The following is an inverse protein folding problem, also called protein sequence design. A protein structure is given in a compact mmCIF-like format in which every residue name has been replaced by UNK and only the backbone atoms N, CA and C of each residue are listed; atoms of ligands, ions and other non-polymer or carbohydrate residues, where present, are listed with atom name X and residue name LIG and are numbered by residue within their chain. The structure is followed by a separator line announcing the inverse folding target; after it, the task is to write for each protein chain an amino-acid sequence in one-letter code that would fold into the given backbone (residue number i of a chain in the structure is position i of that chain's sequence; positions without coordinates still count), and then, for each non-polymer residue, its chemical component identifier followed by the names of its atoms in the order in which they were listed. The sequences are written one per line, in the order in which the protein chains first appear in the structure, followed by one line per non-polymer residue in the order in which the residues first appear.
data_IF_807241997671
#
_entry.id   IF_807241997671
#
_cell.length_a   1.000
_cell.length_b   1.000
_cell.length_c   1.000
_cell.angle_alpha   90.00
_cell.angle_beta   90.00
_cell.angle_gamma   90.00
#
_symmetry.space_group_name_H-M   'P 1'
#
loop_
_entity.id
_entity.type
_entity.pdbx_description
1 polymer ?
#
# COMPACT_ATOMS: atom_id res chain seq x y z
N UNK A 1 -10.00 -14.50 5.69
CA UNK A 1 -10.10 -13.10 4.61
C UNK A 1 -10.30 -12.13 5.70
N UNK A 2 -9.43 -10.90 5.10
CA UNK A 2 -9.35 -9.97 5.59
C UNK A 2 -9.82 -8.68 4.71
N UNK A 3 -10.77 -7.33 5.03
CA UNK A 3 -11.07 -6.35 4.33
C UNK A 3 -10.03 -5.67 4.92
N UNK A 4 -9.82 -4.93 3.36
CA UNK A 4 -9.27 -4.27 3.44
C UNK A 4 -9.18 -2.83 2.48
N UNK A 5 -9.92 -2.35 2.39
CA UNK A 5 -11.02 -1.00 1.31
C UNK A 5 -9.81 0.00 1.32
N UNK A 6 -9.73 0.50 0.53
CA UNK A 6 -8.65 1.90 -0.02
C UNK A 6 -8.06 1.85 -1.38
N UNK A 7 -7.80 0.36 -2.30
CA UNK A 7 -6.88 0.73 -2.87
C UNK A 7 -8.50 0.52 -4.50
N UNK A 8 -9.33 -0.48 -3.99
CA UNK A 8 -10.87 -0.29 -3.95
C UNK A 8 -11.74 -0.40 -3.11
N UNK A 9 -13.10 -0.22 -2.90
CA UNK A 9 -13.11 -0.27 -1.53
C UNK A 9 -13.81 -1.61 -0.92
N UNK A 10 -13.37 -2.56 -2.15
CA UNK A 10 -14.23 -4.08 -1.78
C UNK A 10 -12.50 -4.99 -2.21
N UNK A 11 -11.64 -4.35 -2.08
CA UNK A 11 -10.39 -4.88 -1.66
C UNK A 11 -10.01 -5.70 -0.55
N UNK A 12 -9.57 -6.72 -0.60
CA UNK A 12 -9.69 -8.05 0.79
C UNK A 12 -7.66 -8.65 0.42
N UNK A 13 -7.23 -8.98 1.56
CA UNK A 13 -5.75 -9.80 1.70
C UNK A 13 -6.85 -10.81 2.25
N UNK A 14 -6.19 -12.18 2.13
CA UNK A 14 -6.84 -13.98 2.34
C UNK A 14 -5.25 -14.21 3.39
N UNK A 15 -5.60 -14.60 4.10
CA UNK A 15 -4.21 -14.34 4.91
C UNK A 15 -4.06 -16.45 5.53
N UNK A 16 -3.78 -16.90 5.26
CA UNK A 16 -3.03 -18.66 5.32
C UNK A 16 -2.66 -18.42 6.45
N UNK A 17 -3.12 -18.84 8.06
CA UNK A 17 -2.32 -18.28 9.00
C UNK A 17 -1.51 -19.79 10.01
N UNK A 18 -1.78 -20.77 8.82
CA UNK A 18 -1.26 -22.37 8.89
C UNK A 18 0.12 -22.24 8.55
N UNK A 19 0.59 -21.42 7.13
CA UNK A 19 1.53 -21.36 6.58
C UNK A 19 2.67 -20.15 6.62
N UNK A 20 1.83 -19.07 7.15
CA UNK A 20 1.69 -17.49 7.42
C UNK A 20 2.02 -17.20 6.28
N UNK A 21 1.53 -16.90 5.10
CA UNK A 21 1.10 -16.59 3.84
C UNK A 21 0.06 -15.48 3.71
N UNK A 22 0.74 -14.28 3.34
CA UNK A 22 -0.59 -13.36 3.23
C UNK A 22 -0.74 -12.75 1.89
N UNK A 23 -1.82 -12.84 1.42
CA UNK A 23 -1.83 -12.71 0.06
C UNK A 23 -2.54 -10.84 0.14
N UNK A 24 -1.80 -10.34 -0.53
CA UNK A 24 -2.32 -8.69 -0.07
C UNK A 24 -2.63 -8.26 -1.70
N UNK A 25 -3.04 -8.67 -2.38
CA UNK A 25 -3.85 -8.02 -3.59
C UNK A 25 -2.89 -7.31 -4.17
N UNK A 26 -3.59 -5.76 -4.55
CA UNK A 26 -2.84 -4.54 -4.88
C UNK A 26 -3.28 -3.06 -3.30
N UNK A 27 -3.38 -4.01 -2.03
CA UNK A 27 -2.70 -3.50 -1.00
C UNK A 27 -1.19 -3.57 -0.69
N UNK A 28 0.00 -4.05 -1.24
CA UNK A 28 0.89 -4.17 -1.31
C UNK A 28 1.31 -5.11 -2.13
N UNK A 29 2.46 -4.75 -2.95
CA UNK A 29 3.43 -5.42 -4.42
C UNK A 29 4.81 -4.45 -4.41
N UNK A 30 5.61 -5.68 -4.34
CA UNK A 30 7.23 -4.69 -4.76
C UNK A 30 7.08 -4.26 -5.97
N UNK A 31 6.30 -2.44 -5.76
CA UNK A 31 6.81 -1.54 -7.10
C UNK A 31 5.56 -0.56 -6.26
N UNK A 32 5.50 0.51 -7.31
CA UNK A 32 4.85 1.49 -7.17
C UNK A 32 3.11 1.36 -7.29
N UNK A 33 2.88 1.52 -5.71
CA UNK A 33 1.25 1.26 -5.63
C UNK A 33 0.15 2.22 -5.60
N UNK A 34 -0.52 1.42 -6.89
CA UNK A 34 -1.62 2.41 -7.47
C UNK A 34 -2.83 3.14 -6.46
N UNK A 35 -2.44 4.64 -6.20
CA UNK A 35 -3.82 4.76 -5.31
C UNK A 35 -3.61 6.25 -5.80
N UNK A 36 -4.23 6.28 -7.20
CA UNK A 36 -5.00 7.73 -7.72
C UNK A 36 -6.47 7.26 -8.56
N UNK A 37 -6.75 6.22 -8.60
CA UNK A 37 -8.02 5.75 -9.23
C UNK A 37 -9.07 6.51 -8.16
N UNK A 38 -10.47 6.70 -9.66
CA UNK A 38 -11.85 7.14 -8.71
C UNK A 38 -12.00 6.79 -7.55
N UNK A 39 -12.11 5.21 -7.52
CA UNK A 39 -12.48 4.34 -6.13
C UNK A 39 -11.36 4.33 -4.90
N UNK A 40 -10.36 4.75 -5.41
CA UNK A 40 -9.42 4.93 -4.41
C UNK A 40 -9.70 5.95 -2.80
N UNK A 41 -9.78 5.31 -2.00
CA UNK A 41 -10.02 5.96 -0.62
C UNK A 41 -8.44 6.18 0.36
N UNK A 42 -7.66 6.88 0.52
CA UNK A 42 -6.92 7.00 0.64
C UNK A 42 -6.64 7.03 2.58
N UNK A 43 -8.31 7.60 3.74
CA UNK A 43 -8.02 6.96 4.69
C UNK A 43 -8.63 5.77 4.83
N UNK A 44 -9.48 4.94 4.33
CA UNK A 44 -9.58 3.54 4.37
C UNK A 44 -8.11 3.17 4.12
N UNK A 45 -7.62 3.23 3.26
CA UNK A 45 -6.34 2.68 2.98
C UNK A 45 -5.41 2.97 3.58
N UNK A 46 -5.45 4.04 5.01
CA UNK A 46 -4.42 3.87 5.59
C UNK A 46 -4.25 3.17 7.27
N UNK A 47 -6.10 2.89 7.17
CA UNK A 47 -6.75 2.45 8.09
C UNK A 47 -6.51 0.82 8.05
N UNK A 48 -6.28 0.27 6.68
CA UNK A 48 -6.21 -1.01 5.96
C UNK A 48 -4.48 -1.35 6.58
N UNK A 49 -3.72 -0.38 5.72
CA UNK A 49 -2.29 -0.68 6.02
C UNK A 49 -2.06 -0.67 7.71
N UNK A 50 -2.72 -0.34 8.68
CA UNK A 50 -2.32 -0.43 9.92
C UNK A 50 -2.75 -1.87 10.39
N UNK A 51 -4.10 -1.73 10.00
CA UNK A 51 -4.12 -3.40 10.20
C UNK A 51 -3.20 -5.09 9.53
N UNK A 52 -2.84 -4.79 8.52
CA UNK A 52 -1.87 -5.26 8.16
C UNK A 52 -0.21 -5.26 8.62
N UNK A 53 -0.28 -4.50 9.09
CA UNK A 53 1.70 -4.45 9.77
C UNK A 53 1.11 -5.11 11.23
N UNK A 54 -0.24 -4.82 11.66
CA UNK A 54 -0.27 -5.43 13.33
C UNK A 54 -0.47 -6.92 12.88
N UNK A 55 -0.36 -7.43 11.81
CA UNK A 55 -0.22 -9.08 11.51
C UNK A 55 1.25 -9.59 11.43
N UNK A 56 2.25 -8.60 11.06
CA UNK A 56 3.71 -8.88 10.58
C UNK A 56 4.27 -9.96 11.45
N UNK A 57 3.80 -10.04 12.86
CA UNK A 57 4.49 -11.19 13.88
C UNK A 57 4.17 -12.52 13.58
N UNK A 58 2.97 -12.86 12.43
CA UNK A 58 2.37 -13.83 12.14
C UNK A 58 2.40 -14.20 10.54
N UNK A 59 3.06 -13.69 9.87
CA UNK A 59 3.56 -13.71 9.04
C UNK A 59 4.90 -13.79 8.23
N UNK A 60 4.95 -15.04 7.34
CA UNK A 60 6.47 -15.64 7.00
C UNK A 60 6.65 -15.16 5.47
N UNK A 61 5.82 -14.75 4.52
CA UNK A 61 5.74 -14.07 3.29
C UNK A 61 4.35 -12.99 2.95
N UNK A 62 4.84 -12.10 2.29
CA UNK A 62 3.59 -11.18 1.45
C UNK A 62 3.71 -11.52 0.21
N UNK A 63 2.70 -11.64 -0.44
CA UNK A 63 2.30 -12.45 -1.37
C UNK A 63 1.54 -11.25 -2.44
N UNK A 64 2.20 -10.58 -2.93
CA UNK A 64 1.48 -9.46 -3.95
C UNK A 64 1.01 -10.06 -5.28
N UNK A 65 0.05 -8.39 -5.43
CA UNK A 65 -0.30 -9.39 -7.17
C UNK A 65 0.25 -8.83 -8.29
N UNK A 66 1.47 -8.25 -7.89
CA UNK A 66 2.31 -7.79 -9.21
C UNK A 66 3.68 -7.51 -9.04
N UNK A 67 4.65 -7.70 -10.18
CA UNK A 67 5.73 -7.70 -9.77
C UNK A 67 6.55 -8.50 -9.60
N UNK A 68 7.25 -8.78 -8.40
CA UNK A 68 7.85 -9.71 -7.45
C UNK A 68 6.70 -10.79 -6.61
N UNK A 69 6.77 -11.84 -6.99
CA UNK A 69 5.68 -12.50 -6.30
C UNK A 69 5.72 -12.66 -4.72
N UNK A 70 6.95 -12.55 -4.26
CA UNK A 70 7.14 -12.79 -2.53
C UNK A 70 7.92 -11.37 -2.22
N UNK A 71 7.35 -10.60 -0.78
CA UNK A 71 8.32 -9.67 -0.02
C UNK A 71 8.21 -10.64 1.41
N UNK A 72 9.29 -9.95 2.24
CA UNK A 72 9.35 -10.44 3.42
C UNK A 72 8.15 -9.77 4.53
N UNK A 73 7.85 -9.89 5.86
CA UNK A 73 6.70 -9.51 6.80
C UNK A 73 6.85 -7.91 6.42
N UNK A 74 8.58 -7.66 6.78
CA UNK A 74 8.66 -6.40 7.41
C UNK A 74 8.00 -4.99 6.17
N UNK A 75 7.98 -5.12 5.07
CA UNK A 75 7.20 -4.54 4.04
C UNK A 75 5.95 -3.85 4.83
N UNK A 76 5.21 -5.00 5.58
CA UNK A 76 3.83 -4.05 6.17
C UNK A 76 4.13 -2.88 7.05
N UNK A 77 5.03 -3.59 7.99
CA UNK A 77 5.17 -1.93 8.61
C UNK A 77 5.82 -1.08 8.18
N UNK A 78 7.03 -1.26 7.42
CA UNK A 78 7.65 -0.35 6.30
C UNK A 78 6.40 0.53 5.42
N UNK A 79 5.33 -0.09 5.02
CA UNK A 79 4.22 0.45 4.00
C UNK A 79 3.64 1.17 5.09
N UNK A 80 2.86 0.93 6.42
CA UNK A 80 2.11 1.66 7.13
C UNK A 80 2.77 2.67 7.66
N UNK A 81 4.41 2.84 7.95
CA UNK A 81 5.18 3.96 8.49
C UNK A 81 5.22 4.78 7.06
N UNK A 82 5.35 4.51 5.77
CA UNK A 82 5.44 4.84 4.61
C UNK A 82 4.04 5.96 3.91
N UNK A 83 3.28 5.68 3.92
CA UNK A 83 2.11 6.11 4.23
C UNK A 83 1.77 6.98 4.90
N UNK A 84 1.68 6.82 6.40
CA UNK A 84 1.45 7.97 7.41
C UNK A 84 2.50 9.16 7.21
N UNK A 85 3.67 9.29 6.93
CA UNK A 85 4.49 10.03 6.46
C UNK A 85 3.82 11.16 5.12
N UNK A 86 3.60 10.06 4.02
CA UNK A 86 2.83 10.65 2.70
C UNK A 86 1.53 11.35 3.32
N UNK A 87 0.75 11.15 4.53
CA UNK A 87 -0.47 11.56 4.67
C UNK A 87 -0.21 12.61 5.74
N UNK A 88 0.58 12.57 6.20
CA UNK A 88 1.08 13.80 6.94
C UNK A 88 1.70 15.31 6.46
N UNK A 89 2.01 14.95 4.84
CA UNK A 89 2.47 15.68 3.70
C UNK A 89 4.03 16.06 4.30
N UNK A 90 5.13 15.04 4.92
CA UNK A 90 6.51 15.24 5.58
C UNK A 90 7.04 14.57 4.40
N UNK A 91 6.72 14.11 2.80
CA UNK A 91 7.50 13.61 2.31
C UNK A 91 7.32 14.41 0.73
N UNK A 92 8.47 14.70 0.44
CA UNK A 92 8.71 15.40 -1.24
C UNK A 92 7.88 13.96 -2.20
N UNK A 93 7.29 14.70 -3.28
CA UNK A 93 6.84 14.54 -4.12
C UNK A 93 8.07 14.88 -5.88
N UNK A 94 7.78 14.02 -6.79
CA UNK A 94 8.14 14.24 -8.22
C UNK A 94 7.05 13.69 -9.28
N UNK A 95 7.13 14.41 -10.38
CA UNK A 95 5.58 14.38 -11.37
C UNK A 95 5.74 13.27 -11.88
N UNK A 96 4.95 12.52 -12.05
CA UNK A 96 4.75 11.01 -12.67
C UNK A 96 3.47 11.02 -13.82
N UNK A 97 3.61 12.01 -14.61
CA UNK A 97 2.37 12.00 -15.93
C UNK A 97 1.27 13.16 -15.21
N UNK A 98 0.35 13.50 -16.26
CA UNK A 98 -0.55 13.97 -16.13
C UNK A 98 -1.28 14.03 -14.62
N UNK A 99 -1.66 14.87 -14.11
CA UNK A 99 -2.80 14.76 -12.62
C UNK A 99 -2.16 13.74 -11.96
N UNK A 100 -0.71 13.16 -11.86
CA UNK A 100 -0.18 12.46 -10.76
C UNK A 100 1.61 12.50 -10.51
N UNK A 101 1.57 11.59 -9.48
CA UNK A 101 3.31 12.51 -8.44
C UNK A 101 3.20 10.93 -8.00
N UNK A 102 4.55 10.81 -7.86
CA UNK A 102 5.41 9.92 -6.77
C UNK A 102 5.99 9.72 -5.46
N UNK A 103 5.49 9.60 -5.01
CA UNK A 103 5.97 9.00 -3.29
C UNK A 103 7.34 8.21 -3.63
N UNK A 104 8.23 8.69 -2.98
CA UNK A 104 9.35 7.30 -2.55
C UNK A 104 9.70 6.99 -1.12
N UNK A 105 9.55 6.67 -0.39
CA UNK A 105 9.59 6.55 1.32
C UNK A 105 10.35 5.10 1.46
N UNK A 106 11.92 5.20 1.59
CA UNK A 106 12.28 4.03 1.99
C UNK A 106 12.41 2.89 0.09
N UNK A 107 11.60 1.81 0.67
CA UNK A 107 11.51 0.39 -0.18
C UNK A 107 10.41 0.54 -0.68
N UNK A 108 9.42 1.66 -0.34
CA UNK A 108 7.94 1.72 -0.75
C UNK A 108 7.45 3.13 -1.69
N UNK A 109 7.16 2.70 -2.38
CA UNK A 109 6.73 3.77 -4.01
C UNK A 109 5.33 3.52 -4.37
N UNK A 110 4.33 5.13 -3.82
CA UNK A 110 3.32 5.09 -4.17
C UNK A 110 2.65 6.15 -5.39
N UNK A 111 2.70 5.71 -6.24
CA UNK A 111 1.55 6.85 -7.60
C UNK A 111 0.56 6.98 -7.41
N UNK A 112 0.20 8.50 -6.77
CA UNK A 112 -1.24 9.03 -6.33
C UNK A 112 -1.35 10.36 -7.27
N UNK A 113 -2.73 10.58 -7.24
CA UNK A 113 -2.87 12.34 -7.27
C UNK A 113 -2.28 13.30 -7.46
N UNK A 114 -2.00 14.07 -7.52
CA UNK A 114 -0.87 15.34 -7.26
C UNK A 114 -2.32 16.09 -6.16
N UNK A 115 -1.61 16.84 -4.99
CA UNK A 115 -1.78 17.15 -4.33
C UNK A 115 -2.18 18.86 -4.78
N UNK A 116 -1.50 19.35 -5.41
CA UNK A 116 -1.86 20.37 -5.95
C UNK A 116 -3.04 20.88 -7.05
N UNK A 117 -3.93 20.27 -7.29
CA UNK A 117 -5.08 19.65 -8.46
C UNK A 117 -4.60 20.88 -9.51
N UNK A 118 -3.50 20.43 -10.56
CA UNK A 118 -2.87 20.84 -11.73
C UNK A 118 -3.65 20.35 -12.91
N UNK A 119 -4.78 21.17 -13.31
CA UNK A 119 -5.83 21.01 -14.24
C UNK A 119 -5.26 20.62 -15.45
#
# INVERSE_FOLDING_TARGET
MIATPGHTPDSICLFDRANGLLFSGDTYYPGPIWLFRPETNLVAYGKSVRKLAGLQPQVRLVLGAHNVPVAPPDVLGELAAAFEKVQAGQVQYRPAGEGKVIYEVGSVTFLMRSPTGVR
#
